data_IF_519790769653
#
_entry.id   IF_519790769653
#
_cell.length_a   1.000
_cell.length_b   1.000
_cell.length_c   1.000
_cell.angle_alpha   90.00
_cell.angle_beta   90.00
_cell.angle_gamma   90.00
#
_symmetry.space_group_name_H-M   'P 1'
#
loop_
_entity.id
_entity.type
_entity.pdbx_description
1 polymer ?
#
# COMPACT_ATOMS: atom_id res chain seq x y z
N UNK A 1 -11.90 -6.16 19.00
CA UNK A 1 -12.00 -5.66 17.30
C UNK A 1 -12.17 -6.25 16.58
N UNK A 2 -12.94 -6.07 15.51
CA UNK A 2 -13.29 -7.00 13.97
C UNK A 2 -12.13 -6.77 13.33
N UNK A 3 -11.89 -7.75 12.52
CA UNK A 3 -11.23 -7.14 11.48
C UNK A 3 -11.35 -6.39 10.17
N UNK A 4 -12.56 -5.61 10.07
CA UNK A 4 -12.76 -4.54 9.55
C UNK A 4 -12.22 -3.68 10.13
N UNK A 5 -12.45 -2.85 11.56
CA UNK A 5 -11.89 -2.38 12.41
C UNK A 5 -10.91 -2.40 11.97
N UNK A 6 -9.66 -3.03 12.72
CA UNK A 6 -8.39 -3.05 12.67
C UNK A 6 -7.89 -2.79 11.31
N UNK A 7 -8.94 -3.27 9.81
CA UNK A 7 -8.18 -2.67 8.63
C UNK A 7 -8.54 -1.13 8.22
N UNK A 8 -9.67 -0.60 9.14
CA UNK A 8 -9.83 1.03 9.01
C UNK A 8 -8.37 1.62 9.52
N UNK A 9 -8.27 0.72 11.09
CA UNK A 9 -7.04 2.05 11.37
C UNK A 9 -6.19 2.24 10.85
N UNK A 10 -5.86 0.78 10.36
CA UNK A 10 -4.35 0.99 9.57
C UNK A 10 -4.32 1.78 8.55
N UNK A 11 -5.65 1.49 7.97
CA UNK A 11 -5.65 2.91 6.94
C UNK A 11 -5.50 4.54 7.00
N UNK A 12 -5.97 4.75 8.40
CA UNK A 12 -5.98 6.10 8.89
C UNK A 12 -4.93 5.82 9.31
N UNK A 13 -4.19 5.06 10.09
CA UNK A 13 -2.54 5.79 10.25
C UNK A 13 -1.91 5.96 9.12
N UNK A 14 -2.08 5.39 7.91
CA UNK A 14 -1.33 5.56 6.80
C UNK A 14 -1.55 7.09 6.36
N UNK A 15 -3.01 7.52 6.20
CA UNK A 15 -3.29 8.94 6.11
C UNK A 15 -3.02 9.87 6.88
N UNK A 16 -3.18 9.70 8.03
CA UNK A 16 -2.15 10.21 9.03
C UNK A 16 -0.93 11.00 9.12
N UNK A 17 -0.13 9.88 8.21
CA UNK A 17 1.52 10.19 7.96
C UNK A 17 1.89 10.62 7.01
N UNK A 18 0.91 10.19 6.03
CA UNK A 18 0.60 11.04 4.66
C UNK A 18 0.49 12.94 5.07
N UNK A 19 -0.45 12.85 5.82
CA UNK A 19 -0.77 14.46 6.34
C UNK A 19 0.01 15.00 6.93
N UNK A 20 0.91 14.56 7.91
CA UNK A 20 2.10 15.12 8.40
C UNK A 20 3.15 15.25 7.33
N UNK A 21 3.76 15.19 6.11
CA UNK A 21 4.02 15.31 5.07
C UNK A 21 4.01 15.83 4.28
N UNK A 22 2.88 15.82 3.73
CA UNK A 22 2.04 16.83 2.49
C UNK A 22 0.89 17.49 2.92
N UNK A 23 0.87 17.43 4.00
CA UNK A 23 -0.87 18.24 4.24
C UNK A 23 -2.60 17.65 4.34
N UNK A 24 -2.28 16.70 2.91
CA UNK A 24 -3.10 16.01 2.78
C UNK A 24 -2.47 14.49 1.92
N UNK A 25 -2.80 13.28 2.64
CA UNK A 25 -2.53 12.52 1.44
C UNK A 25 -2.52 12.04 0.09
N UNK A 26 -3.81 12.38 0.02
CA UNK A 26 -4.90 12.72 -1.69
C UNK A 26 -5.17 13.93 -1.74
N UNK A 27 -4.76 14.60 -2.56
CA UNK A 27 -5.35 16.19 -2.41
C UNK A 27 -6.46 16.32 -3.62
N UNK A 28 -7.63 16.44 -3.64
CA UNK A 28 -8.32 16.35 -4.58
C UNK A 28 -8.66 17.92 -5.10
N UNK A 29 -7.98 18.64 -5.48
CA UNK A 29 -7.75 19.66 -5.61
C UNK A 29 -7.05 20.41 -7.17
N UNK A 30 -6.84 19.01 -7.63
CA UNK A 30 -6.08 19.30 -9.21
C UNK A 30 -4.43 19.46 -9.12
N UNK A 31 -3.86 19.66 -7.70
CA UNK A 31 -2.40 20.06 -7.73
C UNK A 31 -1.67 18.63 -7.57
N UNK A 32 -2.44 17.18 -7.75
CA UNK A 32 -1.55 16.22 -8.02
C UNK A 32 -2.85 15.52 -9.17
N UNK A 33 -1.83 14.78 -10.11
CA UNK A 33 -2.09 13.82 -10.64
C UNK A 33 -2.57 12.19 -10.24
N UNK A 34 -3.70 12.42 -9.16
CA UNK A 34 -4.05 11.23 -8.56
C UNK A 34 -4.31 10.10 -9.36
N UNK A 35 -4.44 9.94 -10.49
CA UNK A 35 -4.42 8.85 -11.40
C UNK A 35 -2.74 8.22 -12.05
N UNK A 36 -2.22 8.87 -12.13
CA UNK A 36 -0.74 8.20 -12.61
C UNK A 36 -0.26 8.10 -11.27
N UNK A 37 -0.11 8.89 -9.97
CA UNK A 37 0.12 8.62 -8.63
C UNK A 37 -0.76 6.82 -8.82
N UNK A 38 -1.72 6.66 -8.48
CA UNK A 38 -2.40 5.77 -8.58
C UNK A 38 -2.02 4.06 -9.34
N UNK A 39 -1.58 4.73 -10.22
CA UNK A 39 -0.88 3.29 -11.57
C UNK A 39 0.48 2.93 -10.94
N UNK A 40 1.19 4.13 -10.56
CA UNK A 40 2.35 3.92 -10.49
C UNK A 40 2.40 2.98 -9.04
N UNK A 41 1.41 3.82 -8.27
CA UNK A 41 1.55 2.72 -6.70
C UNK A 41 1.03 0.85 -7.08
N UNK A 42 0.31 1.22 -8.44
CA UNK A 42 -0.39 -0.33 -8.15
C UNK A 42 0.53 -0.82 -8.82
N UNK A 43 1.60 -0.55 -9.68
CA UNK A 43 2.91 -1.47 -10.46
C UNK A 43 3.66 -1.15 -9.48
N UNK A 44 4.06 -0.51 -8.54
CA UNK A 44 5.10 -0.84 -7.06
C UNK A 44 4.50 -2.03 -6.49
N UNK A 45 3.36 -2.12 -6.01
CA UNK A 45 2.96 -3.24 -5.30
C UNK A 45 2.84 -4.48 -5.83
N UNK A 46 2.65 -4.47 -7.25
CA UNK A 46 2.59 -5.88 -7.68
C UNK A 46 3.94 -6.20 -7.58
N UNK A 47 5.10 -5.71 -7.85
CA UNK A 47 6.48 -5.90 -7.52
C UNK A 47 6.46 -6.67 -6.48
N UNK A 48 6.26 -5.33 -5.42
CA UNK A 48 6.58 -6.10 -4.11
C UNK A 48 5.72 -7.21 -3.66
N UNK A 49 5.08 -7.53 -4.19
CA UNK A 49 3.75 -8.88 -3.90
C UNK A 49 4.65 -10.18 -4.80
N UNK A 50 4.87 -9.18 -6.00
CA UNK A 50 6.04 -10.85 -6.81
C UNK A 50 6.98 -11.29 -6.06
N UNK A 51 7.73 -10.25 -4.95
CA UNK A 51 9.07 -10.35 -4.16
C UNK A 51 8.70 -11.46 -3.27
N UNK A 52 7.19 -11.31 -2.96
CA UNK A 52 6.86 -11.77 -1.21
C UNK A 52 6.70 -13.14 -1.86
N UNK A 53 6.01 -13.18 -2.73
CA UNK A 53 5.38 -14.56 -3.29
C UNK A 53 7.04 -15.45 -3.62
N UNK A 54 7.94 -15.01 -4.43
CA UNK A 54 9.33 -15.32 -4.98
C UNK A 54 9.98 -16.06 -3.34
N UNK A 55 9.99 -15.33 -2.40
CA UNK A 55 10.35 -15.68 -0.63
C UNK A 55 9.72 -16.66 -0.23
N UNK A 56 8.34 -16.72 -0.59
CA UNK A 56 7.61 -17.59 0.13
C UNK A 56 7.92 -18.99 -0.85
N UNK A 57 7.69 -18.59 -2.04
CA UNK A 57 8.14 -20.38 -3.09
C UNK A 57 9.73 -20.84 -2.39
N UNK A 58 10.80 -20.01 -2.56
CA UNK A 58 12.32 -20.10 -2.22
C UNK A 58 12.10 -21.08 -0.42
N UNK A 59 11.33 -20.27 0.28
CA UNK A 59 11.30 -21.00 1.44
C UNK A 59 10.53 -22.40 1.74
N UNK A 60 9.95 -22.65 1.08
CA UNK A 60 9.11 -23.83 1.29
C UNK A 60 8.96 -24.66 0.49
N UNK A 61 10.02 -24.57 -1.11
CA UNK A 61 10.79 -25.60 -1.61
C UNK A 61 10.90 -26.66 -1.80
N UNK A 62 11.78 -26.64 -0.26
CA UNK A 62 12.27 -27.83 0.30
C UNK A 62 11.51 -28.90 0.88
N UNK A 63 9.70 -28.12 1.16
CA UNK A 63 9.64 -28.70 2.27
C UNK A 63 8.45 -29.85 1.91
N UNK A 64 8.11 -29.71 0.30
CA UNK A 64 7.21 -30.75 -1.04
C UNK A 64 7.69 -32.17 -0.74
#
# INVERSE_FOLDING_TARGET
MKNNDKILCLIKQRLDVGAVKYGEQVPIDGSRDNLKESIEEVLDLCVYLAGVMLELHEKYKDAE
#
